data_IF_258499978309
#
_entry.id   IF_258499978309
#
_cell.length_a   1.000
_cell.length_b   1.000
_cell.length_c   1.000
_cell.angle_alpha   90.00
_cell.angle_beta   90.00
_cell.angle_gamma   90.00
#
_symmetry.space_group_name_H-M   'P 1'
#
loop_
_entity.id
_entity.type
_entity.pdbx_description
1 polymer ?
#
# COMPACT_ATOMS: atom_id res chain seq x y z
N UNK A 1 108.49 -100.81 156.31
CA UNK A 1 107.96 -102.17 156.38
C UNK A 1 106.95 -101.03 157.23
N UNK A 2 105.37 -100.76 156.77
CA UNK A 2 105.30 -100.04 155.59
C UNK A 2 104.56 -99.07 155.90
N UNK A 3 103.09 -99.30 155.64
CA UNK A 3 102.13 -98.03 155.30
C UNK A 3 101.76 -97.07 156.88
N UNK A 4 101.57 -98.04 158.03
CA UNK A 4 101.56 -97.32 159.47
C UNK A 4 103.06 -96.42 159.94
N UNK A 5 104.43 -96.78 159.41
CA UNK A 5 105.51 -96.13 159.56
C UNK A 5 105.37 -95.02 158.23
N UNK A 6 104.69 -94.82 157.47
CA UNK A 6 104.22 -93.69 156.66
C UNK A 6 103.58 -92.59 157.35
N UNK A 7 102.68 -93.11 157.81
CA UNK A 7 101.14 -92.48 158.85
C UNK A 7 102.26 -91.74 159.23
N UNK A 8 102.66 -92.44 160.07
CA UNK A 8 103.99 -91.91 161.45
C UNK A 8 104.13 -91.08 161.09
N UNK A 9 105.33 -90.88 159.53
CA UNK A 9 106.24 -90.20 159.25
C UNK A 9 105.71 -88.88 158.43
N UNK A 10 104.50 -88.86 158.12
CA UNK A 10 103.86 -87.93 157.38
C UNK A 10 103.19 -87.44 158.52
N UNK A 11 102.35 -87.54 159.62
CA UNK A 11 101.99 -87.23 161.11
C UNK A 11 103.00 -86.63 161.69
N UNK A 12 104.09 -87.19 161.74
CA UNK A 12 105.19 -86.42 162.49
C UNK A 12 105.87 -85.56 161.50
N UNK A 13 106.19 -85.55 160.03
CA UNK A 13 106.00 -84.21 159.60
C UNK A 13 105.23 -82.86 159.43
N UNK A 14 103.70 -83.47 159.51
CA UNK A 14 102.46 -82.08 159.67
C UNK A 14 102.91 -81.65 161.65
N UNK A 15 103.21 -82.91 162.01
CA UNK A 15 103.34 -81.78 163.85
C UNK A 15 104.42 -81.12 163.51
N UNK A 16 105.71 -81.70 162.70
CA UNK A 16 106.52 -80.61 162.56
C UNK A 16 106.06 -79.39 161.91
N UNK A 17 105.79 -79.56 161.18
CA UNK A 17 105.14 -78.46 160.05
C UNK A 17 104.53 -77.42 160.93
N UNK A 18 103.67 -78.12 161.86
CA UNK A 18 102.73 -77.34 162.62
C UNK A 18 103.26 -76.87 163.72
N UNK A 19 104.35 -77.54 164.07
CA UNK A 19 105.19 -77.08 165.41
C UNK A 19 106.03 -75.32 164.39
N UNK A 20 106.27 -76.11 163.48
CA UNK A 20 107.32 -74.72 162.58
C UNK A 20 106.18 -73.26 162.15
N UNK A 21 105.18 -73.97 161.93
CA UNK A 21 103.97 -72.57 161.53
C UNK A 21 103.72 -72.05 162.91
N UNK A 22 103.80 -72.81 164.20
CA UNK A 22 103.02 -72.57 165.55
C UNK A 22 103.79 -71.26 166.16
N UNK A 23 105.37 -71.59 165.67
CA UNK A 23 106.43 -71.00 166.26
C UNK A 23 106.49 -69.91 165.67
N UNK A 24 106.31 -69.77 164.62
CA UNK A 24 106.27 -69.16 163.10
C UNK A 24 104.97 -67.47 163.85
N UNK A 25 104.03 -68.48 164.02
CA UNK A 25 103.02 -67.73 164.40
C UNK A 25 102.71 -66.91 165.83
N UNK A 26 103.32 -67.86 166.57
CA UNK A 26 104.30 -67.38 168.14
C UNK A 26 105.37 -65.93 167.85
N UNK A 27 106.22 -66.14 166.51
CA UNK A 27 107.25 -65.24 166.61
C UNK A 27 106.40 -63.80 165.85
N UNK A 28 105.10 -63.75 164.84
CA UNK A 28 105.09 -63.27 164.37
C UNK A 28 103.96 -62.06 164.81
N UNK A 29 104.14 -60.59 165.33
CA UNK A 29 103.53 -59.65 165.63
C UNK A 29 101.98 -59.66 165.28
N UNK A 30 101.42 -58.81 165.99
CA UNK A 30 99.68 -58.73 165.99
C UNK A 30 99.64 -57.83 164.03
N UNK A 31 100.67 -56.94 163.91
CA UNK A 31 100.85 -56.33 162.58
C UNK A 31 101.15 -56.45 161.64
N UNK A 32 101.81 -57.94 161.66
CA UNK A 32 102.11 -58.62 160.07
C UNK A 32 100.78 -59.31 159.63
N UNK A 33 100.06 -60.05 161.24
CA UNK A 33 98.65 -60.80 160.49
C UNK A 33 97.49 -59.53 159.84
N UNK A 34 97.52 -58.25 160.19
CA UNK A 34 96.53 -57.93 160.03
C UNK A 34 96.92 -57.44 158.66
N UNK A 35 98.25 -56.73 157.94
CA UNK A 35 98.71 -56.80 157.38
C UNK A 35 98.20 -57.71 155.62
N UNK A 36 98.29 -59.15 155.99
CA UNK A 36 98.11 -60.23 155.42
C UNK A 36 96.51 -60.49 155.08
N UNK A 37 95.47 -59.60 156.28
CA UNK A 37 94.46 -59.76 155.76
C UNK A 37 93.98 -59.00 155.36
N UNK A 38 94.62 -57.54 155.28
CA UNK A 38 93.89 -56.62 154.28
C UNK A 38 94.32 -56.65 153.33
N UNK A 39 95.55 -57.56 152.34
CA UNK A 39 96.45 -57.86 151.23
C UNK A 39 95.35 -58.40 150.77
N UNK A 40 94.70 -59.43 151.43
CA UNK A 40 93.76 -60.65 150.77
C UNK A 40 92.47 -59.99 150.46
N UNK A 41 91.97 -59.18 150.96
CA UNK A 41 90.69 -58.42 151.58
C UNK A 41 90.80 -57.41 149.87
N UNK A 42 91.60 -56.39 149.68
CA UNK A 42 92.07 -55.75 148.65
C UNK A 42 92.50 -56.20 147.52
N UNK A 43 92.43 -57.83 147.18
CA UNK A 43 92.75 -58.64 146.06
C UNK A 43 91.27 -59.07 146.01
N UNK A 44 90.80 -59.23 146.64
CA UNK A 44 89.31 -60.31 146.18
C UNK A 44 88.50 -58.87 146.17
N UNK A 45 88.32 -57.36 146.56
CA UNK A 45 88.17 -56.01 146.07
C UNK A 45 88.28 -56.15 144.84
N UNK A 46 89.58 -55.56 144.57
CA UNK A 46 90.42 -55.90 142.97
C UNK A 46 89.97 -56.54 141.77
N UNK A 47 89.09 -57.54 142.01
CA UNK A 47 88.80 -58.74 141.20
C UNK A 47 87.53 -58.15 141.22
N UNK A 48 86.77 -58.11 141.97
CA UNK A 48 85.13 -57.96 141.98
C UNK A 48 84.70 -56.36 140.96
N UNK A 49 85.98 -55.59 141.42
CA UNK A 49 85.86 -54.03 140.66
C UNK A 49 86.29 -54.28 139.20
N UNK A 50 87.22 -55.46 138.42
CA UNK A 50 87.36 -55.78 137.19
C UNK A 50 86.08 -56.42 136.65
N UNK A 51 85.35 -57.50 137.32
CA UNK A 51 83.88 -57.80 136.83
C UNK A 51 83.26 -57.10 136.52
N UNK A 52 82.86 -55.61 137.66
CA UNK A 52 81.79 -54.81 137.42
C UNK A 52 82.62 -53.57 136.07
N UNK A 53 83.64 -53.45 136.04
CA UNK A 53 84.31 -52.84 135.03
C UNK A 53 83.95 -53.45 133.55
N UNK A 54 83.63 -54.67 133.41
CA UNK A 54 83.50 -55.54 132.34
C UNK A 54 82.34 -55.84 131.64
N UNK A 55 81.46 -56.09 133.02
CA UNK A 55 79.86 -55.94 132.78
C UNK A 55 79.43 -54.47 132.16
N UNK A 56 79.77 -53.23 133.02
CA UNK A 56 79.50 -51.74 132.41
C UNK A 56 79.54 -51.67 131.07
N UNK A 57 81.07 -52.13 130.59
CA UNK A 57 81.41 -52.21 129.10
C UNK A 57 80.35 -52.99 128.40
N UNK A 58 80.09 -54.01 128.47
CA UNK A 58 79.33 -55.00 127.41
C UNK A 58 77.70 -54.12 127.94
N UNK A 59 77.44 -53.91 128.75
CA UNK A 59 75.85 -52.64 128.71
C UNK A 59 76.15 -51.43 127.91
N UNK A 60 77.18 -50.44 127.97
CA UNK A 60 77.11 -49.23 127.10
C UNK A 60 77.37 -49.85 125.50
N UNK A 61 78.49 -51.06 125.13
CA UNK A 61 78.30 -51.49 124.06
C UNK A 61 76.80 -51.83 123.40
N UNK A 62 76.41 -52.60 124.08
CA UNK A 62 74.61 -53.30 123.83
C UNK A 62 74.08 -52.22 123.49
N UNK A 63 74.02 -51.04 124.35
CA UNK A 63 73.33 -49.82 124.27
C UNK A 63 73.46 -49.00 123.15
N UNK A 64 74.88 -48.68 122.67
CA UNK A 64 75.49 -48.09 121.81
C UNK A 64 75.05 -48.81 120.27
N UNK A 65 75.40 -50.09 120.08
CA UNK A 65 74.70 -51.04 118.77
C UNK A 65 73.19 -50.93 118.85
N UNK A 66 72.62 -51.08 119.90
CA UNK A 66 71.17 -50.84 119.89
C UNK A 66 70.22 -48.98 119.09
N UNK A 67 71.21 -48.34 119.74
CA UNK A 67 70.62 -47.05 119.39
C UNK A 67 71.41 -46.56 118.05
N UNK A 68 72.26 -46.98 117.47
CA UNK A 68 72.55 -47.56 116.30
C UNK A 68 71.99 -48.19 115.32
N UNK A 69 70.93 -49.32 115.60
CA UNK A 69 70.32 -50.13 114.68
C UNK A 69 68.77 -49.02 114.70
N UNK A 70 68.41 -48.24 115.90
CA UNK A 70 67.21 -47.53 116.01
C UNK A 70 66.60 -46.91 114.95
N UNK A 71 68.16 -46.09 114.87
CA UNK A 71 68.39 -44.61 114.03
C UNK A 71 68.78 -45.36 113.06
N UNK A 72 69.49 -46.49 112.36
CA UNK A 72 69.80 -47.12 110.87
C UNK A 72 67.75 -47.22 110.58
N UNK A 73 67.46 -47.87 111.43
CA UNK A 73 66.09 -48.56 110.91
C UNK A 73 64.62 -47.57 111.05
N UNK A 74 65.57 -46.29 111.28
CA UNK A 74 64.20 -44.93 111.24
C UNK A 74 64.99 -44.10 110.42
N UNK A 75 66.08 -44.21 109.31
CA UNK A 75 67.07 -43.67 108.68
C UNK A 75 66.31 -44.21 107.45
N UNK A 76 65.88 -46.00 107.68
CA UNK A 76 65.71 -46.67 106.29
C UNK A 76 64.14 -46.67 106.38
N UNK A 77 63.44 -46.70 107.39
CA UNK A 77 62.05 -45.95 107.08
C UNK A 77 61.66 -45.04 106.36
N UNK A 78 62.40 -44.05 107.08
CA UNK A 78 62.69 -42.41 106.00
C UNK A 78 62.92 -42.53 104.68
N UNK A 79 63.83 -43.56 103.77
CA UNK A 79 64.33 -43.60 102.93
C UNK A 79 63.66 -44.07 102.19
N UNK A 80 62.45 -45.28 102.71
CA UNK A 80 61.75 -45.87 101.72
C UNK A 80 60.29 -45.00 101.66
N UNK A 81 60.23 -44.25 102.76
CA UNK A 81 58.86 -43.38 102.66
C UNK A 81 59.21 -42.26 101.42
N UNK A 82 60.56 -41.89 101.40
CA UNK A 82 60.51 -41.24 100.37
C UNK A 82 60.84 -41.94 98.86
N UNK A 83 61.61 -42.82 98.82
CA UNK A 83 61.55 -43.60 97.70
C UNK A 83 60.09 -44.18 97.13
N UNK A 84 58.81 -44.55 98.27
CA UNK A 84 57.59 -44.38 97.60
C UNK A 84 57.10 -43.50 97.21
N UNK A 85 57.03 -42.24 97.80
CA UNK A 85 56.73 -40.61 97.66
C UNK A 85 57.47 -40.21 95.84
N UNK A 86 58.49 -40.42 96.14
CA UNK A 86 59.49 -40.25 94.63
C UNK A 86 58.82 -41.21 93.18
N UNK A 87 58.59 -42.43 93.37
CA UNK A 87 57.38 -43.41 92.92
C UNK A 87 56.55 -42.89 92.82
N UNK A 88 55.57 -42.38 93.56
CA UNK A 88 54.42 -41.99 93.58
C UNK A 88 54.28 -40.38 92.69
N UNK A 89 55.04 -39.70 93.13
CA UNK A 89 55.05 -38.16 91.62
C UNK A 89 55.50 -38.58 91.03
N UNK A 90 56.84 -39.78 90.68
CA UNK A 90 57.18 -39.95 89.20
C UNK A 90 55.78 -40.62 88.60
N UNK A 91 54.56 -41.51 89.51
CA UNK A 91 53.76 -42.11 88.46
C UNK A 91 52.53 -41.02 87.96
N UNK A 92 51.90 -40.25 89.44
CA UNK A 92 51.44 -39.24 88.93
C UNK A 92 51.99 -37.98 87.81
N UNK A 93 53.52 -37.59 87.95
CA UNK A 93 53.97 -37.09 86.77
C UNK A 93 53.77 -37.57 84.99
N UNK A 94 53.49 -38.86 84.96
CA UNK A 94 53.79 -39.86 84.09
C UNK A 94 52.57 -39.98 83.33
N UNK A 95 51.07 -40.26 84.50
CA UNK A 95 49.72 -39.87 84.34
C UNK A 95 49.64 -38.68 83.25
N UNK A 96 50.23 -37.64 84.49
CA UNK A 96 49.84 -35.89 83.74
C UNK A 96 50.21 -35.74 82.47
N UNK A 97 51.53 -36.46 82.08
CA UNK A 97 52.17 -36.45 80.92
C UNK A 97 50.89 -37.12 79.80
N UNK A 98 50.86 -38.09 80.14
CA UNK A 98 49.69 -39.12 79.17
C UNK A 98 48.27 -38.71 78.92
N UNK A 99 47.83 -37.69 79.80
CA UNK A 99 46.91 -36.84 79.85
C UNK A 99 47.21 -35.03 79.15
N UNK A 100 48.04 -34.56 78.94
CA UNK A 100 48.51 -33.32 78.30
C UNK A 100 48.65 -34.21 77.25
N UNK A 101 49.16 -35.18 77.05
CA UNK A 101 49.59 -35.73 75.25
C UNK A 101 48.60 -36.05 74.66
N UNK A 102 47.23 -36.49 75.30
CA UNK A 102 45.68 -37.01 75.07
C UNK A 102 45.19 -35.91 74.90
N UNK A 103 44.99 -34.48 75.59
CA UNK A 103 44.36 -33.48 75.47
C UNK A 103 45.36 -32.96 74.07
N UNK A 104 46.11 -32.55 73.87
CA UNK A 104 46.73 -32.02 73.20
C UNK A 104 46.13 -32.84 71.90
N UNK A 105 46.52 -33.74 71.73
CA UNK A 105 45.77 -35.00 70.47
C UNK A 105 44.27 -34.31 70.01
N UNK A 106 43.67 -34.15 71.29
CA UNK A 106 42.27 -33.59 71.47
C UNK A 106 41.84 -32.56 70.67
N UNK A 107 42.73 -31.85 70.87
CA UNK A 107 42.86 -30.38 70.60
C UNK A 107 43.24 -30.57 69.37
N UNK A 108 43.97 -30.80 68.59
CA UNK A 108 44.80 -30.68 67.32
C UNK A 108 43.32 -31.10 66.51
N UNK A 109 42.67 -32.48 66.74
CA UNK A 109 41.74 -33.01 66.23
C UNK A 109 40.88 -31.96 66.06
N UNK A 110 39.66 -31.60 67.42
CA UNK A 110 38.61 -30.55 67.27
C UNK A 110 39.34 -29.66 66.16
N UNK A 111 40.61 -29.01 66.50
CA UNK A 111 41.35 -27.74 65.56
C UNK A 111 41.33 -27.91 63.62
N UNK A 112 41.30 -29.35 63.58
CA UNK A 112 41.37 -29.59 62.20
C UNK A 112 40.10 -29.78 61.87
N UNK A 113 39.07 -30.23 62.81
CA UNK A 113 37.20 -30.30 62.74
C UNK A 113 37.03 -28.80 62.25
N UNK A 114 37.14 -27.99 62.99
CA UNK A 114 36.77 -26.61 63.15
C UNK A 114 37.22 -25.46 61.36
N UNK A 115 39.12 -25.88 61.15
CA UNK A 115 39.64 -25.47 60.09
C UNK A 115 38.89 -25.93 59.00
N UNK A 116 38.46 -27.63 58.79
CA UNK A 116 37.64 -27.96 57.97
C UNK A 116 36.21 -27.63 57.75
N UNK A 117 35.05 -26.97 58.72
CA UNK A 117 34.07 -26.73 58.87
C UNK A 117 33.73 -25.34 58.36
N UNK A 118 35.22 -24.64 58.82
CA UNK A 118 35.44 -22.84 58.59
C UNK A 118 35.53 -23.29 56.85
N UNK A 119 36.45 -23.97 56.29
CA UNK A 119 36.45 -23.91 55.02
C UNK A 119 35.19 -24.57 54.16
N UNK A 120 34.56 -25.45 54.75
CA UNK A 120 33.35 -25.52 54.22
C UNK A 120 32.46 -24.83 54.12
N UNK A 121 32.73 -23.66 55.24
CA UNK A 121 31.56 -22.89 55.21
C UNK A 121 31.77 -21.78 54.48
N UNK A 122 32.87 -21.54 54.13
CA UNK A 122 33.59 -20.31 53.14
C UNK A 122 33.11 -21.29 51.56
N UNK A 123 33.38 -21.95 51.68
CA UNK A 123 33.15 -22.77 50.16
C UNK A 123 31.74 -22.69 49.53
N UNK A 124 30.86 -22.57 50.76
CA UNK A 124 28.98 -22.54 50.89
C UNK A 124 28.92 -21.54 50.54
N UNK A 125 29.76 -19.79 51.01
CA UNK A 125 29.49 -19.17 50.86
C UNK A 125 29.73 -18.60 49.82
N UNK A 126 30.89 -18.32 49.39
CA UNK A 126 31.29 -18.51 47.63
C UNK A 126 30.25 -19.20 46.68
N UNK A 127 29.64 -20.37 46.97
CA UNK A 127 28.57 -20.82 45.78
C UNK A 127 27.45 -20.03 46.11
N UNK A 128 26.53 -19.77 46.95
CA UNK A 128 25.88 -18.71 47.22
C UNK A 128 25.80 -17.43 46.22
N UNK A 129 27.21 -17.06 46.35
CA UNK A 129 27.14 -15.77 45.95
C UNK A 129 27.48 -16.09 44.33
N UNK A 130 28.29 -16.87 43.69
CA UNK A 130 27.94 -17.91 42.31
C UNK A 130 26.67 -17.78 41.45
N UNK A 131 26.26 -18.33 42.81
CA UNK A 131 24.51 -18.86 42.16
C UNK A 131 23.72 -17.45 42.14
N UNK A 132 23.99 -16.64 42.69
CA UNK A 132 23.52 -15.39 43.18
C UNK A 132 23.78 -14.20 41.45
N UNK A 133 25.04 -14.54 41.16
CA UNK A 133 25.91 -13.54 39.96
C UNK A 133 24.78 -14.35 39.19
N UNK A 134 24.77 -15.66 39.02
CA UNK A 134 24.50 -16.27 38.12
C UNK A 134 22.75 -15.94 37.87
N UNK A 135 21.87 -16.12 38.55
CA UNK A 135 20.49 -15.68 38.46
C UNK A 135 20.32 -13.93 38.44
N UNK A 136 21.32 -13.15 38.79
CA UNK A 136 21.41 -11.75 37.81
C UNK A 136 21.26 -11.54 36.53
N UNK A 137 22.90 -12.25 36.04
CA UNK A 137 22.36 -12.51 34.57
C UNK A 137 21.92 -13.23 33.81
N UNK A 138 20.91 -14.09 34.37
CA UNK A 138 19.77 -14.89 33.39
C UNK A 138 18.92 -14.13 33.49
N UNK A 139 18.43 -13.07 34.69
CA UNK A 139 17.15 -12.24 35.16
C UNK A 139 17.57 -11.29 33.60
N UNK A 140 18.66 -10.83 33.48
CA UNK A 140 19.12 -9.08 33.07
C UNK A 140 19.13 -9.95 31.49
N UNK A 141 19.26 -11.15 31.34
CA UNK A 141 18.76 -11.64 29.68
C UNK A 141 17.43 -12.15 29.54
N UNK A 142 16.75 -12.87 30.36
CA UNK A 142 15.12 -12.57 30.32
C UNK A 142 14.96 -11.31 30.21
N UNK A 143 14.91 -10.22 30.68
CA UNK A 143 14.76 -8.88 30.03
C UNK A 143 14.47 -8.44 28.89
N UNK A 144 16.12 -8.49 28.43
CA UNK A 144 16.87 -8.34 27.62
C UNK A 144 16.18 -8.94 26.31
N UNK A 145 15.69 -10.32 26.26
CA UNK A 145 15.14 -11.25 25.41
C UNK A 145 13.88 -10.80 25.40
N UNK A 146 12.75 -10.58 26.35
CA UNK A 146 11.52 -10.17 26.41
C UNK A 146 11.29 -8.72 25.46
N UNK A 147 12.25 -8.01 25.82
CA UNK A 147 12.38 -6.20 24.99
C UNK A 147 12.57 -6.78 23.43
N UNK A 148 13.55 -7.76 23.27
CA UNK A 148 13.36 -8.40 21.62
C UNK A 148 12.59 -8.66 21.41
N UNK A 149 11.92 -9.35 21.69
CA UNK A 149 10.79 -10.29 21.73
C UNK A 149 9.56 -9.32 21.66
N UNK A 150 9.35 -8.26 21.76
CA UNK A 150 8.27 -7.02 21.57
C UNK A 150 8.21 -6.52 20.59
N UNK A 151 9.74 -6.07 20.43
CA UNK A 151 9.98 -5.31 19.40
C UNK A 151 9.87 -6.09 18.09
N UNK A 152 10.28 -7.25 18.03
CA UNK A 152 10.12 -7.96 16.95
C UNK A 152 8.88 -8.75 16.36
N UNK A 153 8.18 -8.56 17.51
CA UNK A 153 6.19 -8.66 17.38
C UNK A 153 5.55 -7.59 16.64
N UNK A 154 6.22 -6.42 17.35
CA UNK A 154 5.64 -5.25 16.98
C UNK A 154 6.18 -4.77 15.51
N UNK A 155 7.09 -5.20 15.09
CA UNK A 155 7.65 -5.16 13.68
C UNK A 155 6.79 -5.86 12.91
N UNK A 156 7.28 -7.27 12.99
CA UNK A 156 6.15 -8.19 12.30
C UNK A 156 4.89 -7.59 12.18
N UNK A 157 3.64 -7.08 12.80
CA UNK A 157 2.48 -6.99 13.19
C UNK A 157 2.56 -5.70 12.00
N UNK A 158 3.46 -4.28 12.11
CA UNK A 158 3.69 -3.20 11.30
C UNK A 158 4.19 -4.32 9.69
N UNK A 159 4.93 -4.74 9.68
CA UNK A 159 5.28 -5.38 8.02
C UNK A 159 3.78 -6.12 7.82
N UNK A 160 3.08 -6.66 8.71
CA UNK A 160 1.47 -7.46 8.06
C UNK A 160 0.78 -6.16 7.60
N UNK A 161 0.51 -5.31 8.53
CA UNK A 161 -0.08 -3.91 8.38
C UNK A 161 -0.01 -3.93 6.88
N UNK A 162 1.18 -3.41 6.58
CA UNK A 162 2.25 -3.27 5.00
C UNK A 162 1.79 -3.83 4.21
N UNK A 163 1.66 -5.51 4.33
CA UNK A 163 1.22 -5.87 3.04
C UNK A 163 0.19 -5.78 2.92
N UNK A 164 -1.02 -6.39 3.95
CA UNK A 164 -2.86 -6.36 3.48
C UNK A 164 -2.95 -4.87 3.28
N UNK A 165 -1.77 -3.74 3.34
CA UNK A 165 -1.99 -2.28 2.49
C UNK A 165 -1.85 -2.11 1.29
N UNK A 166 -0.90 -3.06 0.89
CA UNK A 166 -0.53 -3.20 -0.27
C UNK A 166 -1.70 -4.08 -1.66
N UNK A 167 -1.66 -5.00 -0.90
CA UNK A 167 -2.47 -6.41 -1.24
C UNK A 167 -3.72 -5.91 -1.68
N UNK A 168 -4.65 -4.80 -0.84
CA UNK A 168 -5.67 -4.02 -1.22
C UNK A 168 -5.41 -2.87 -2.29
N UNK A 169 -4.64 -2.29 -2.16
CA UNK A 169 -3.83 -1.48 -3.42
C UNK A 169 -4.03 -1.76 -4.41
N UNK A 170 -3.01 -3.32 -4.83
CA UNK A 170 -2.92 -4.25 -6.11
C UNK A 170 -5.01 -4.27 -6.46
N UNK A 171 -5.45 -5.12 -5.32
CA UNK A 171 -6.39 -5.74 -5.82
C UNK A 171 -7.57 -4.12 -6.17
N UNK A 172 -7.69 -3.24 -5.71
CA UNK A 172 -8.03 -1.67 -6.20
C UNK A 172 -7.76 -1.19 -7.63
N UNK A 173 -6.11 -1.33 -7.87
CA UNK A 173 -5.27 -1.08 -9.10
C UNK A 173 -5.79 -2.49 -10.31
N UNK A 174 -6.16 -3.75 -9.91
CA UNK A 174 -6.73 -4.94 -10.68
C UNK A 174 -8.44 -4.16 -10.97
N UNK A 175 -9.24 -3.56 -10.28
CA UNK A 175 -10.30 -3.68 -10.78
C UNK A 175 -9.94 -2.15 -11.64
N UNK A 176 -9.21 -1.28 -11.44
CA UNK A 176 -9.06 -0.22 -12.34
C UNK A 176 -8.44 -0.69 -13.67
N UNK A 177 -8.05 -1.40 -13.96
CA UNK A 177 -7.37 -2.09 -15.20
C UNK A 177 -8.44 -2.80 -16.25
N UNK A 178 -9.14 -3.89 -15.50
CA UNK A 178 -9.98 -4.57 -16.31
C UNK A 178 -10.86 -3.39 -16.39
N UNK A 179 -11.91 -2.24 -15.66
CA UNK A 179 -12.60 -1.72 -16.07
C UNK A 179 -12.16 -0.62 -17.67
N UNK A 180 -10.38 -0.50 -17.50
CA UNK A 180 -10.02 0.33 -18.83
C UNK A 180 -9.79 -0.70 -19.75
N UNK A 181 -9.82 -2.07 -19.57
CA UNK A 181 -9.81 -3.19 -20.79
C UNK A 181 -11.28 -3.02 -21.39
N UNK A 182 -12.01 -3.12 -20.50
CA UNK A 182 -13.60 -3.48 -20.97
C UNK A 182 -13.88 -2.07 -21.54
N UNK A 183 -13.89 -1.05 -21.00
CA UNK A 183 -13.82 0.36 -22.10
C UNK A 183 -13.05 0.56 -23.24
N UNK A 184 -12.11 0.01 -23.07
CA UNK A 184 -11.13 -0.28 -24.63
C UNK A 184 -11.95 -1.03 -25.59
N UNK A 185 -12.37 -2.03 -25.07
CA UNK A 185 -12.74 -2.93 -25.62
C UNK A 185 -14.08 -2.51 -26.62
N UNK A 186 -14.94 -1.77 -25.67
CA UNK A 186 -16.36 -0.86 -25.96
C UNK A 186 -16.07 -0.16 -27.14
N UNK A 187 -14.95 0.40 -27.05
CA UNK A 187 -13.99 1.70 -27.84
C UNK A 187 -13.62 1.16 -29.48
N UNK A 188 -13.05 -0.36 -29.17
CA UNK A 188 -12.83 -0.49 -30.51
C UNK A 188 -13.84 -1.01 -31.29
N UNK A 189 -15.27 -1.66 -30.80
CA UNK A 189 -16.46 -1.92 -31.48
C UNK A 189 -17.19 -1.35 -31.80
N UNK A 190 -17.07 -0.06 -31.22
CA UNK A 190 -17.23 1.40 -31.66
C UNK A 190 -16.78 2.04 -33.00
N UNK A 191 -15.65 2.09 -33.22
CA UNK A 191 -14.39 2.46 -34.18
C UNK A 191 -15.22 2.05 -35.48
N UNK A 192 -14.99 0.36 -35.28
CA UNK A 192 -15.44 -1.03 -36.10
C UNK A 192 -16.75 -0.52 -36.51
N UNK A 193 -17.88 0.00 -35.73
CA UNK A 193 -19.14 0.37 -36.39
C UNK A 193 -18.95 1.99 -37.12
N UNK A 194 -18.78 2.77 -36.79
CA UNK A 194 -18.05 4.26 -37.50
C UNK A 194 -17.59 3.64 -38.82
N UNK A 195 -16.59 2.95 -38.46
CA UNK A 195 -15.93 2.84 -39.76
C UNK A 195 -16.72 1.86 -40.80
N UNK A 196 -17.40 1.22 -40.90
CA UNK A 196 -18.72 0.16 -41.05
C UNK A 196 -19.30 1.54 -41.72
N UNK A 197 -19.99 2.36 -41.03
CA UNK A 197 -21.08 3.05 -41.52
C UNK A 197 -20.29 4.75 -42.46
N UNK A 198 -19.41 5.14 -41.96
CA UNK A 198 -18.43 5.77 -42.65
C UNK A 198 -18.08 5.18 -44.56
N UNK A 199 -17.79 4.03 -44.69
CA UNK A 199 -18.05 2.98 -45.66
C UNK A 199 -18.99 2.89 -46.40
N UNK A 200 -20.03 2.99 -45.75
CA UNK A 200 -21.74 2.92 -46.34
C UNK A 200 -22.16 4.50 -46.89
N UNK A 201 -21.66 5.40 -46.58
CA UNK A 201 -21.62 6.51 -46.54
C UNK A 201 -20.98 6.84 -47.51
N UNK A 202 -19.39 6.96 -48.01
CA UNK A 202 -18.62 6.77 -49.03
C UNK A 202 -19.25 6.13 -49.99
N UNK A 203 -19.81 4.83 -49.98
CA UNK A 203 -20.28 4.21 -51.28
C UNK A 203 -21.69 4.75 -51.71
N UNK A 204 -22.62 5.52 -50.68
CA UNK A 204 -23.94 5.76 -51.16
C UNK A 204 -23.55 6.96 -51.92
N UNK A 205 -22.73 8.05 -51.66
CA UNK A 205 -22.37 9.16 -51.83
C UNK A 205 -21.77 9.51 -53.32
N UNK A 206 -20.90 8.20 -53.57
CA UNK A 206 -20.20 7.91 -54.82
C UNK A 206 -20.84 7.42 -56.33
N UNK A 207 -22.22 6.93 -55.41
CA UNK A 207 -23.46 6.46 -56.29
C UNK A 207 -24.02 7.86 -56.39
N UNK A 208 -24.48 8.94 -55.60
CA UNK A 208 -25.12 10.23 -55.89
C UNK A 208 -24.36 10.90 -56.83
N UNK A 209 -23.47 10.78 -56.60
CA UNK A 209 -22.30 11.46 -57.69
C UNK A 209 -22.27 11.56 -58.94
N UNK A 210 -22.49 9.82 -59.11
CA UNK A 210 -22.58 9.22 -60.34
C UNK A 210 -23.65 9.66 -61.10
N UNK A 211 -24.91 9.36 -60.48
CA UNK A 211 -26.50 9.58 -60.78
C UNK A 211 -26.44 11.44 -61.00
N UNK A 212 -26.10 12.30 -60.26
CA UNK A 212 -25.70 13.51 -60.77
C UNK A 212 -25.13 13.69 -62.09
N UNK A 213 -24.06 13.00 -62.37
CA UNK A 213 -22.93 13.41 -63.37
C UNK A 213 -24.17 12.80 -64.75
N UNK A 214 -24.50 11.47 -64.64
CA UNK A 214 -25.53 11.17 -65.73
C UNK A 214 -26.75 11.81 -65.94
N UNK A 215 -27.18 12.52 -64.98
CA UNK A 215 -28.28 13.41 -65.18
C UNK A 215 -28.02 15.08 -65.65
N UNK A 216 -26.64 15.26 -65.56
CA UNK A 216 -26.04 16.16 -66.11
C UNK A 216 -26.39 16.28 -67.55
N UNK A 217 -25.69 15.08 -67.51
CA UNK A 217 -25.10 15.10 -69.20
C UNK A 217 -26.69 14.37 -70.13
N UNK A 218 -27.52 13.94 -69.70
CA UNK A 218 -29.10 13.62 -69.90
C UNK A 218 -29.33 15.27 -70.31
N UNK A 219 -29.25 16.19 -69.30
CA UNK A 219 -29.77 17.24 -69.48
C UNK A 219 -29.37 18.44 -70.33
N UNK A 220 -28.15 17.97 -70.29
CA UNK A 220 -26.80 18.81 -71.51
C UNK A 220 -27.80 18.03 -73.07
N UNK A 221 -27.17 16.86 -73.65
CA UNK A 221 -27.90 16.44 -74.34
C UNK A 221 -29.02 16.90 -74.77
N UNK A 222 -30.16 16.87 -73.91
CA UNK A 222 -31.58 17.02 -74.17
C UNK A 222 -31.53 19.07 -75.00
N UNK A 223 -30.73 19.44 -73.87
CA UNK A 223 -30.77 21.10 -74.04
C UNK A 223 -30.07 21.17 -75.99
N UNK A 224 -29.53 20.32 -75.77
CA UNK A 224 -28.58 20.35 -77.33
C UNK A 224 -29.96 19.90 -78.18
N UNK A 225 -30.62 18.84 -78.10
CA UNK A 225 -32.16 18.64 -79.05
C UNK A 225 -32.82 19.64 -79.23
N UNK A 226 -33.14 20.32 -78.13
CA UNK A 226 -34.01 21.35 -77.94
C UNK A 226 -33.43 22.46 -79.02
N UNK A 227 -32.33 22.98 -78.64
CA UNK A 227 -31.80 23.96 -79.85
C UNK A 227 -31.53 23.88 -81.05
N UNK A 228 -31.59 22.41 -81.32
CA UNK A 228 -31.43 22.32 -82.81
C UNK A 228 -32.91 22.16 -83.41
N UNK A 229 -33.66 21.62 -82.64
CA UNK A 229 -35.48 21.43 -83.03
C UNK A 229 -35.72 23.07 -83.15
N UNK A 230 -35.44 23.84 -82.10
CA UNK A 230 -35.56 25.74 -82.26
C UNK A 230 -35.08 26.15 -83.48
N UNK A 231 -33.43 25.40 -83.47
CA UNK A 231 -33.09 26.13 -84.99
C UNK A 231 -33.84 25.58 -86.47
N UNK A 232 -34.26 24.39 -86.65
CA UNK A 232 -34.92 23.68 -87.30
C UNK A 232 -36.64 24.17 -87.73
N UNK A 233 -37.46 24.80 -86.70
CA UNK A 233 -38.16 25.70 -86.53
C UNK A 233 -38.58 26.78 -87.20
N UNK A 234 -37.50 27.31 -86.59
CA UNK A 234 -37.69 28.89 -87.08
C UNK A 234 -36.87 28.89 -88.86
N UNK A 235 -35.93 27.54 -89.36
CA UNK A 235 -35.82 27.54 -90.55
C UNK A 235 -36.97 27.53 -91.42
N UNK A 236 -38.08 26.31 -90.88
CA UNK A 236 -38.80 26.18 -91.45
C UNK A 236 -39.98 27.92 -91.49
N UNK A 237 -40.18 28.24 -90.50
CA UNK A 237 -40.93 29.37 -90.06
C UNK A 237 -40.49 30.25 -91.27
N UNK A 238 -39.13 30.73 -91.66
CA UNK A 238 -38.79 31.78 -92.51
C UNK A 238 -39.01 31.07 -94.14
N UNK A 239 -38.76 29.82 -94.27
CA UNK A 239 -39.13 29.07 -95.70
C UNK A 239 -40.72 29.34 -95.60
N UNK A 240 -41.72 29.23 -94.30
CA UNK A 240 -42.99 29.48 -95.14
C UNK A 240 -43.32 30.77 -94.91
N UNK A 241 -42.83 31.51 -94.16
CA UNK A 241 -42.85 33.02 -94.60
C UNK A 241 -42.59 33.66 -95.87
N UNK A 242 -41.54 32.77 -96.45
CA UNK A 242 -41.06 33.47 -97.88
C UNK A 242 -41.98 33.01 -99.12
N UNK A 243 -42.37 31.53 -99.11
CA UNK A 243 -43.29 30.73 -99.65
C UNK A 243 -44.76 31.67 -99.57
N UNK A 244 -45.29 32.24 -98.84
CA UNK A 244 -46.60 32.49 -98.05
C UNK A 244 -46.44 34.54 -99.22
N UNK A 245 -45.31 34.67 -98.68
CA UNK A 245 -45.02 36.11 -99.31
C UNK A 245 -44.75 35.91 -101.22
N UNK A 246 -44.63 34.79 -101.48
CA UNK A 246 -44.27 34.29 -102.73
C UNK A 246 -45.43 34.33 -103.33
N UNK A 247 -46.27 33.36 -102.84
CA UNK A 247 -48.07 32.94 -102.65
C UNK A 247 -48.54 34.10 -102.73
N UNK A 248 -48.63 35.21 -102.02
CA UNK A 248 -49.45 36.17 -101.97
C UNK A 248 -48.85 37.33 -103.39
N UNK A 249 -47.72 37.38 -103.88
CA UNK A 249 -46.88 38.59 -104.90
C UNK A 249 -47.84 37.59 -106.36
N UNK A 250 -47.73 36.43 -106.43
CA UNK A 250 -48.32 35.75 -107.27
C UNK A 250 -49.89 35.61 -107.52
N UNK A 251 -50.81 35.50 -106.62
CA UNK A 251 -52.16 35.79 -106.18
C UNK A 251 -52.16 37.28 -106.58
N UNK A 252 -51.41 38.54 -106.32
CA UNK A 252 -51.43 39.71 -106.42
C UNK A 252 -51.32 39.67 -107.94
N UNK A 253 -50.69 39.04 -109.19
CA UNK A 253 -50.34 39.32 -110.31
C UNK A 253 -50.98 38.70 -110.53
N UNK A 254 -51.40 37.56 -110.22
CA UNK A 254 -52.80 36.92 -111.28
C UNK A 254 -54.14 37.91 -111.09
N UNK A 255 -54.60 38.35 -110.03
CA UNK A 255 -55.59 39.17 -110.06
C UNK A 255 -55.33 40.10 -111.17
N UNK A 256 -54.20 41.17 -111.24
CA UNK A 256 -54.00 41.81 -112.13
C UNK A 256 -54.36 41.81 -113.61
N UNK A 257 -53.71 40.30 -113.85
CA UNK A 257 -53.80 39.83 -114.73
C UNK A 257 -55.24 39.30 -115.55
N UNK A 258 -56.04 39.20 -114.51
CA UNK A 258 -57.47 39.03 -114.35
C UNK A 258 -58.32 39.89 -114.86
N UNK A 259 -58.18 40.87 -114.10
CA UNK A 259 -58.72 42.62 -114.47
C UNK A 259 -58.16 43.11 -115.94
N UNK A 260 -57.10 43.13 -116.66
CA UNK A 260 -56.70 43.34 -117.28
C UNK A 260 -57.34 42.52 -118.86
N UNK A 261 -57.40 41.09 -118.37
CA UNK A 261 -58.69 40.08 -119.41
C UNK A 261 -59.70 40.45 -118.96
N UNK A 262 -60.25 41.27 -118.00
CA UNK A 262 -61.25 41.87 -117.95
C UNK A 262 -61.62 42.77 -118.70
N UNK A 263 -60.42 43.74 -118.78
CA UNK A 263 -60.90 45.06 -119.67
C UNK A 263 -60.51 44.50 -121.41
N UNK A 264 -59.67 43.94 -121.87
CA UNK A 264 -59.80 42.94 -122.76
C UNK A 264 -61.03 42.57 -123.35
N UNK A 265 -61.41 41.07 -122.72
CA UNK A 265 -62.85 41.07 -122.71
C UNK A 265 -64.04 42.08 -123.08
N UNK A 266 -63.66 43.38 -122.14
CA UNK A 266 -64.64 44.14 -122.57
C UNK A 266 -64.77 45.18 -123.68
N UNK A 267 -63.22 45.55 -123.57
CA UNK A 267 -63.19 45.87 -125.33
C UNK A 267 -63.78 45.40 -126.29
N UNK A 268 -63.81 44.01 -126.24
CA UNK A 268 -64.09 43.01 -126.95
C UNK A 268 -65.58 43.05 -127.44
N UNK A 269 -66.07 42.81 -126.65
CA UNK A 269 -67.86 42.78 -126.11
C UNK A 269 -68.47 44.63 -127.16
N UNK A 270 -67.18 45.63 -126.37
CA UNK A 270 -67.65 46.94 -127.26
C UNK A 270 -67.76 46.92 -128.50
N UNK A 271 -66.25 46.11 -129.66
CA UNK A 271 -66.15 46.23 -130.85
C UNK A 271 -67.42 45.33 -131.23
N UNK A 272 -67.38 44.01 -130.75
CA UNK A 272 -68.75 43.59 -130.99
C UNK A 272 -69.95 44.12 -131.15
N UNK A 273 -70.13 44.87 -130.24
CA UNK A 273 -71.46 45.62 -130.62
C UNK A 273 -71.73 46.93 -131.53
N UNK A 274 -70.45 47.10 -131.57
CA UNK A 274 -70.50 48.52 -132.55
C UNK A 274 -70.69 47.92 -134.08
N UNK A 275 -70.13 46.86 -134.40
CA UNK A 275 -70.59 46.26 -135.94
C UNK A 275 -71.48 45.60 -135.69
N UNK A 276 -72.15 45.61 -135.14
CA UNK A 276 -73.73 44.76 -134.98
C UNK A 276 -75.11 45.90 -134.84
N UNK A 277 -74.97 47.32 -134.78
CA UNK A 277 -76.24 47.90 -134.76
C UNK A 277 -76.22 48.80 -135.98
N UNK A 278 -77.45 49.08 -136.48
CA UNK A 278 -77.48 49.48 -138.03
C UNK A 278 -78.72 51.01 -137.99
N UNK A 279 -78.79 51.05 -136.80
CA UNK A 279 -79.44 52.39 -136.77
C UNK A 279 -79.61 53.29 -135.63
N UNK A 280 -78.60 54.93 -136.45
CA UNK A 280 -78.32 56.07 -135.60
C UNK A 280 -79.64 56.37 -134.84
N UNK A 281 -80.75 56.38 -135.28
CA UNK A 281 -82.02 57.30 -134.84
C UNK A 281 -82.04 56.90 -133.58
N UNK A 282 -82.52 55.47 -132.86
CA UNK A 282 -82.70 54.97 -131.94
C UNK A 282 -81.72 55.24 -130.74
N UNK A 283 -80.42 55.24 -130.84
CA UNK A 283 -79.25 55.98 -130.18
C UNK A 283 -79.36 57.05 -129.63
N UNK A 284 -79.72 57.69 -130.70
CA UNK A 284 -80.02 59.39 -129.95
C UNK A 284 -81.39 59.37 -129.18
N UNK A 285 -82.61 58.97 -129.80
CA UNK A 285 -83.81 58.68 -128.93
C UNK A 285 -83.30 58.24 -127.30
N UNK A 286 -82.58 57.13 -127.19
CA UNK A 286 -82.15 56.68 -125.84
C UNK A 286 -81.32 57.16 -124.87
N UNK A 287 -80.34 58.09 -125.77
CA UNK A 287 -79.67 59.44 -125.12
C UNK A 287 -80.36 60.32 -124.72
N UNK A 288 -81.19 60.64 -125.67
CA UNK A 288 -82.25 62.09 -124.78
C UNK A 288 -82.81 61.27 -123.76
N UNK A 289 -83.88 59.68 -123.66
CA UNK A 289 -84.44 59.22 -122.98
C UNK A 289 -83.32 59.23 -121.15
N UNK A 290 -81.85 59.02 -121.60
CA UNK A 290 -81.22 58.71 -120.41
C UNK A 290 -80.82 60.15 -119.87
N UNK A 291 -81.12 61.25 -120.36
CA UNK A 291 -80.39 62.98 -120.31
C UNK A 291 -81.68 63.20 -119.27
N UNK A 292 -83.36 62.78 -119.94
CA UNK A 292 -84.50 63.43 -119.62
C UNK A 292 -84.63 62.68 -117.63
N UNK A 293 -83.84 61.77 -118.08
CA UNK A 293 -83.92 61.03 -116.45
C UNK A 293 -83.14 61.16 -115.52
N UNK A 294 -81.65 61.51 -115.82
CA UNK A 294 -80.98 61.96 -114.75
C UNK A 294 -81.21 63.31 -114.95
N UNK A 295 -81.84 64.59 -115.70
CA UNK A 295 -82.38 65.82 -115.17
C UNK A 295 -83.72 65.95 -114.05
N UNK A 296 -84.08 64.68 -114.04
CA UNK A 296 -85.34 64.08 -113.22
C UNK A 296 -85.08 64.13 -111.76
N UNK A 297 -85.56 64.95 -110.98
CA UNK A 297 -86.00 64.98 -109.50
C UNK A 297 -86.09 63.55 -109.10
N UNK A 298 -85.26 62.75 -108.83
CA UNK A 298 -85.53 61.14 -108.16
C UNK A 298 -86.46 61.14 -106.91
N UNK A 299 -86.97 62.09 -106.52
CA UNK A 299 -87.72 61.75 -105.11
C UNK A 299 -89.11 62.45 -105.77
N UNK A 300 -89.28 62.59 -106.81
CA UNK A 300 -90.87 62.76 -107.51
C UNK A 300 -91.14 62.07 -109.41
N UNK A 301 -89.84 62.02 -109.20
CA UNK A 301 -90.30 61.42 -111.10
C UNK A 301 -90.43 62.54 -111.87
N UNK A 302 -91.14 63.75 -111.82
CA UNK A 302 -92.15 64.60 -112.46
C UNK A 302 -91.41 65.67 -112.67
N UNK A 303 -90.98 66.66 -111.60
CA UNK A 303 -90.01 67.73 -111.78
C UNK A 303 -88.80 67.87 -112.02
N UNK A 304 -87.74 68.71 -112.76
CA UNK A 304 -86.64 68.62 -112.55
C UNK A 304 -85.88 68.96 -111.72
N UNK A 305 -84.54 68.67 -111.96
CA UNK A 305 -83.73 68.91 -110.25
C UNK A 305 -83.58 69.98 -110.34
N UNK A 306 -83.95 71.03 -109.49
CA UNK A 306 -83.92 72.65 -109.05
C UNK A 306 -83.55 73.07 -107.79
N UNK A 307 -82.96 72.01 -107.08
CA UNK A 307 -81.79 72.41 -105.80
C UNK A 307 -81.52 71.43 -105.04
N UNK A 308 -80.64 71.35 -104.42
CA UNK A 308 -78.87 70.53 -103.84
C UNK A 308 -79.21 70.95 -102.65
N UNK A 309 -78.72 69.49 -101.76
CA UNK A 309 -78.42 69.49 -100.40
C UNK A 309 -77.02 69.64 -100.00
N UNK A 310 -76.06 71.01 -99.45
CA UNK A 310 -74.98 71.15 -99.35
C UNK A 310 -74.25 70.09 -98.31
N UNK A 311 -75.21 69.23 -97.82
CA UNK A 311 -73.91 68.16 -96.70
C UNK A 311 -73.96 66.88 -98.02
N UNK A 312 -74.55 66.40 -98.71
CA UNK A 312 -74.06 65.26 -99.33
C UNK A 312 -74.52 65.60 -100.91
N UNK A 313 -74.37 67.05 -101.46
CA UNK A 313 -74.56 66.90 -102.64
C UNK A 313 -75.35 66.44 -103.76
N UNK A 314 -76.77 65.94 -102.99
CA UNK A 314 -77.13 65.32 -103.38
C UNK A 314 -78.32 66.54 -104.48
N UNK A 315 -78.45 66.26 -105.60
CA UNK A 315 -79.64 66.99 -105.84
C UNK A 315 -81.37 66.64 -106.14
N UNK A 316 -82.13 67.51 -106.21
CA UNK A 316 -84.06 67.07 -106.12
C UNK A 316 -84.55 68.34 -107.04
N UNK A 317 -85.65 68.04 -106.47
CA UNK A 317 -86.84 69.59 -106.92
C UNK A 317 -86.73 70.12 -105.95
N UNK A 318 -87.00 71.57 -105.76
CA UNK A 318 -87.18 72.49 -104.28
C UNK A 318 -88.14 72.23 -103.62
N UNK A 319 -89.12 71.78 -104.14
CA UNK A 319 -90.49 71.94 -103.98
C UNK A 319 -90.79 70.34 -102.95
N UNK A 320 -90.01 69.04 -103.36
CA UNK A 320 -89.35 67.82 -102.70
C UNK A 320 -88.50 67.91 -100.88
N UNK A 321 -87.98 68.93 -101.47
CA UNK A 321 -86.94 69.13 -100.31
C UNK A 321 -87.75 70.11 -99.42
N UNK A 322 -88.65 71.43 -99.79
CA UNK A 322 -89.04 72.11 -98.64
C UNK A 322 -90.65 71.40 -98.20
N UNK A 323 -91.00 70.34 -98.80
CA UNK A 323 -92.15 69.61 -98.21
C UNK A 323 -91.76 68.74 -96.97
N UNK A 324 -90.64 67.75 -97.46
CA UNK A 324 -89.46 67.22 -96.30
C UNK A 324 -89.20 67.92 -94.98
N UNK A 325 -88.77 69.24 -95.86
CA UNK A 325 -88.05 70.10 -94.28
C UNK A 325 -89.52 70.54 -93.49
N UNK A 326 -90.48 70.96 -94.25
CA UNK A 326 -91.71 70.95 -93.57
C UNK A 326 -92.61 70.60 -92.69
N UNK A 327 -92.50 68.81 -93.27
CA UNK A 327 -93.29 67.88 -92.95
C UNK A 327 -92.44 66.94 -91.56
N UNK A 328 -90.97 67.79 -90.57
CA UNK A 328 -90.04 67.51 -90.20
C UNK A 328 -89.27 66.04 -90.67
N UNK A 329 -89.42 65.49 -92.13
CA UNK A 329 -88.58 64.37 -92.03
C UNK A 329 -86.94 64.79 -92.94
N UNK A 330 -86.24 65.55 -92.24
CA UNK A 330 -85.23 66.44 -92.56
C UNK A 330 -83.88 65.75 -93.06
N UNK A 331 -84.22 64.38 -93.38
CA UNK A 331 -82.90 63.27 -94.34
C UNK A 331 -83.29 63.53 -95.64
N UNK A 332 -82.14 63.32 -96.27
CA UNK A 332 -81.50 63.52 -97.59
C UNK A 332 -82.41 62.12 -98.33
N UNK A 333 -83.63 61.88 -99.51
CA UNK A 333 -83.81 60.76 -100.01
C UNK A 333 -83.18 59.73 -100.28
N UNK A 334 -81.97 60.14 -100.78
CA UNK A 334 -80.92 59.14 -101.58
C UNK A 334 -79.81 58.38 -100.09
N UNK A 335 -78.91 59.50 -99.00
CA UNK A 335 -78.40 58.81 -98.35
C UNK A 335 -78.41 58.89 -96.75
N UNK A 336 -80.10 59.46 -96.67
CA UNK A 336 -80.15 59.34 -95.26
C UNK A 336 -79.84 60.28 -94.33
N UNK A 337 -78.31 61.52 -95.11
CA UNK A 337 -77.94 62.32 -94.55
C UNK A 337 -79.34 63.42 -93.86
N UNK A 338 -78.60 63.54 -92.91
CA UNK A 338 -79.69 65.10 -92.27
C UNK A 338 -79.26 66.27 -92.83
N UNK A 339 -80.40 66.98 -92.70
CA UNK A 339 -79.91 68.61 -93.56
C UNK A 339 -81.21 69.81 -92.74
N UNK A 340 -80.57 70.71 -92.32
CA UNK A 340 -80.71 71.92 -91.53
C UNK A 340 -81.56 73.03 -92.82
N UNK A 341 -82.09 74.30 -92.37
CA UNK A 341 -82.80 75.10 -92.86
C UNK A 341 -81.95 75.82 -94.20
N UNK A 342 -80.59 76.00 -93.22
CA UNK A 342 -79.39 76.08 -94.39
C UNK A 342 -78.78 75.44 -94.93
N UNK A 343 -79.48 74.44 -95.33
CA UNK A 343 -78.43 73.25 -95.84
C UNK A 343 -79.13 72.45 -97.39
N UNK A 344 -80.37 73.00 -97.85
CA UNK A 344 -81.00 73.66 -98.98
C UNK A 344 -80.87 74.52 -99.54
N UNK A 345 -80.54 74.44 -100.84
CA UNK A 345 -80.60 75.37 -101.63
C UNK A 345 -80.99 75.44 -102.94
N UNK A 346 -81.64 76.48 -103.73
CA UNK A 346 -82.11 76.66 -105.05
C UNK A 346 -80.53 76.21 -105.92
N UNK A 347 -80.88 75.78 -106.92
CA UNK A 347 -80.10 75.50 -107.99
C UNK A 347 -80.58 75.51 -109.58
N UNK A 348 -80.06 76.38 -110.52
CA UNK A 348 -80.52 76.96 -111.64
C UNK A 348 -79.53 75.75 -112.60
N UNK A 349 -80.19 74.78 -113.59
CA UNK A 349 -79.27 74.15 -113.95
C UNK A 349 -79.73 74.80 -115.53
N UNK A 350 -78.81 75.10 -116.35
CA UNK A 350 -78.93 76.22 -117.68
C UNK A 350 -79.02 75.24 -119.05
#
# INVERSE_FOLDING_TARGET
MKDLKVQLKNAQKDVKEMKLLLDMYKACTKEQRDKAQVMAAEKKMRGELEELRATLKRVTDLKKEEKKRCVDEDVARRIKQLEEQVLQLQKQVSNHKQEEEALLSEMEVTGQAFEDMQEQNSRLIQQLREKDDANFKLMSERIKANQIQRLAREERDMLTQQVNTLTTQVEAQNQVVRKLEEKERLLQNNLVAVEKELLMRQQAMEMHKRKAIESAQSAADLKLHLEKYHSQIKEVQTTVAEKTSALEAEAFKTKRLHEELGIVKRKLERLRKIEMASDMDEILKEEIREYKETLTCPSCKVKRKDAVLTKCFHCFCYDCLRTRYETRQRKCPKCNAAFGASDYHRLYLA
#
